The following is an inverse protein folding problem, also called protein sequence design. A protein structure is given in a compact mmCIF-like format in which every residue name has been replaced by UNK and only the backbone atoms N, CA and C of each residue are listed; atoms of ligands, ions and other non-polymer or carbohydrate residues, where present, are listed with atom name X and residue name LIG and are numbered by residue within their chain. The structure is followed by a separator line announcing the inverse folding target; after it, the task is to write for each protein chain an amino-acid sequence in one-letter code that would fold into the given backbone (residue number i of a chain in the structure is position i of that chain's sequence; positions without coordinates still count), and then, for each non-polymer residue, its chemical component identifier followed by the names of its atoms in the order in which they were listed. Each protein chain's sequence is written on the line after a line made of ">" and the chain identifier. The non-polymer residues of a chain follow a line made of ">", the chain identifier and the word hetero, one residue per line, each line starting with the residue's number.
data_IF_371489401007
#
_entry.id   IF_371489401007
#
_cell.length_a   1.000
_cell.length_b   1.000
_cell.length_c   1.000
_cell.angle_alpha   90.00
_cell.angle_beta   90.00
_cell.angle_gamma   90.00
#
_symmetry.space_group_name_H-M   'P 1'
#
loop_
_entity.id
_entity.type
_entity.pdbx_description
1 polymer ?
#
# COMPACT_ATOMS: atom_id res chain seq x y z
N UNK A 1 4.20 -18.93 -42.08
CA UNK A 1 4.24 -19.79 -40.35
C UNK A 1 4.63 -19.10 -39.99
N UNK A 2 5.93 -18.75 -39.93
CA UNK A 2 6.92 -18.01 -38.56
C UNK A 2 6.24 -16.41 -38.19
N UNK A 3 5.83 -16.16 -38.94
CA UNK A 3 5.49 -15.12 -38.18
C UNK A 3 4.10 -14.66 -37.33
N UNK A 4 3.22 -15.90 -37.59
CA UNK A 4 2.02 -16.26 -37.17
C UNK A 4 2.35 -16.69 -35.58
N UNK A 5 3.42 -17.51 -35.29
CA UNK A 5 4.06 -17.61 -34.30
C UNK A 5 4.48 -16.76 -33.14
N UNK A 6 5.41 -15.98 -33.95
CA UNK A 6 6.00 -14.86 -32.83
C UNK A 6 4.74 -14.08 -32.46
N UNK A 7 3.79 -13.66 -33.11
CA UNK A 7 2.77 -13.17 -32.76
C UNK A 7 1.73 -13.24 -31.22
N UNK A 8 1.58 -14.63 -31.78
CA UNK A 8 0.90 -15.11 -30.60
C UNK A 8 2.21 -15.28 -29.27
N UNK A 9 3.64 -15.66 -29.08
CA UNK A 9 4.33 -15.79 -28.40
C UNK A 9 4.33 -14.11 -27.84
N UNK A 10 4.63 -13.12 -28.33
CA UNK A 10 5.21 -12.09 -28.20
C UNK A 10 3.42 -11.56 -27.18
N UNK A 11 2.63 -11.97 -27.62
CA UNK A 11 1.16 -11.83 -26.61
C UNK A 11 1.39 -12.52 -25.29
N UNK A 12 1.56 -13.64 -25.45
CA UNK A 12 1.20 -14.25 -23.97
C UNK A 12 2.49 -13.71 -23.67
N UNK A 13 3.84 -13.33 -23.99
CA UNK A 13 5.20 -12.48 -23.20
C UNK A 13 4.59 -11.28 -22.49
N UNK A 14 3.71 -11.00 -23.14
CA UNK A 14 3.22 -9.57 -22.82
C UNK A 14 2.19 -9.61 -21.42
N UNK A 15 1.24 -10.70 -21.19
CA UNK A 15 0.22 -10.99 -21.11
C UNK A 15 1.25 -11.62 -19.19
N UNK A 16 2.55 -12.08 -19.60
CA UNK A 16 2.82 -12.65 -18.51
C UNK A 16 3.81 -11.25 -17.75
N UNK A 17 4.31 -10.74 -18.64
CA UNK A 17 4.86 -9.16 -17.94
C UNK A 17 3.64 -8.36 -17.47
N UNK A 18 2.83 -7.92 -18.30
CA UNK A 18 1.40 -7.20 -17.08
C UNK A 18 1.02 -7.70 -15.84
N UNK A 19 0.93 -9.62 -15.79
CA UNK A 19 0.36 -9.55 -14.67
C UNK A 19 1.36 -10.02 -13.55
N UNK A 20 3.08 -10.04 -14.06
CA UNK A 20 3.74 -9.67 -13.03
C UNK A 20 4.01 -8.51 -12.75
N UNK A 21 3.78 -7.28 -13.58
CA UNK A 21 3.63 -6.11 -12.92
C UNK A 21 2.80 -5.70 -12.20
N UNK A 22 1.31 -6.50 -12.51
CA UNK A 22 0.57 -6.10 -11.57
C UNK A 22 0.47 -6.34 -9.91
N UNK A 23 1.16 -7.81 -9.77
CA UNK A 23 1.94 -8.24 -8.67
C UNK A 23 3.09 -7.53 -8.34
N UNK A 24 3.74 -6.84 -8.66
CA UNK A 24 4.97 -6.37 -8.32
C UNK A 24 4.43 -4.77 -7.51
N UNK A 25 3.57 -4.11 -8.09
CA UNK A 25 2.76 -2.76 -7.74
C UNK A 25 1.86 -3.25 -6.60
N UNK A 26 1.28 -4.47 -6.44
CA UNK A 26 0.38 -4.97 -5.03
C UNK A 26 1.40 -5.54 -3.87
N UNK A 27 2.79 -5.74 -4.19
CA UNK A 27 3.55 -6.12 -3.09
C UNK A 27 4.15 -4.53 -2.51
N UNK A 28 4.46 -3.44 -3.86
CA UNK A 28 4.52 -1.94 -3.34
C UNK A 28 3.68 -1.31 -2.94
N UNK A 29 2.67 -1.65 -3.29
CA UNK A 29 1.91 -0.69 -2.90
C UNK A 29 1.12 -1.44 -0.74
N UNK A 30 1.18 -2.51 -0.31
CA UNK A 30 1.33 -2.85 0.62
C UNK A 30 2.35 -2.50 1.84
N UNK A 31 3.94 -2.50 0.88
CA UNK A 31 4.80 -1.74 1.53
C UNK A 31 4.66 0.00 1.84
N UNK A 32 3.85 0.23 0.68
CA UNK A 32 3.99 1.61 0.78
C UNK A 32 2.98 2.16 2.01
N UNK A 33 1.71 1.59 1.71
CA UNK A 33 0.70 1.68 2.88
C UNK A 33 1.42 1.94 4.43
N UNK A 34 2.28 0.49 4.94
CA UNK A 34 2.09 0.00 5.70
C UNK A 34 3.85 1.44 6.31
N UNK A 35 4.40 1.88 5.26
CA UNK A 35 5.30 3.08 5.91
C UNK A 35 4.41 4.08 6.03
N UNK A 36 3.85 4.69 5.15
CA UNK A 36 2.91 5.83 5.30
C UNK A 36 2.09 5.78 6.64
N UNK A 37 1.17 4.41 7.50
CA UNK A 37 0.95 4.12 8.63
C UNK A 37 2.05 5.01 9.34
N UNK A 38 3.02 3.76 9.29
CA UNK A 38 4.27 4.21 10.81
C UNK A 38 4.92 5.47 10.55
N UNK A 39 4.80 6.62 9.23
CA UNK A 39 5.57 7.77 9.46
C UNK A 39 4.02 8.48 10.22
N UNK A 40 3.07 8.15 9.80
CA UNK A 40 1.87 9.04 10.40
C UNK A 40 2.02 9.29 12.03
N UNK A 41 2.23 8.07 12.03
CA UNK A 41 1.61 7.57 13.93
C UNK A 41 2.97 8.29 14.35
N UNK A 42 4.20 7.82 13.77
CA UNK A 42 5.15 8.38 14.30
C UNK A 42 5.22 10.08 15.01
N UNK A 43 5.03 10.59 13.90
CA UNK A 43 4.53 12.31 13.73
C UNK A 43 3.62 12.89 14.63
N UNK A 44 2.75 12.39 14.56
CA UNK A 44 1.53 12.24 15.76
C UNK A 44 2.12 12.00 16.95
N UNK A 45 2.87 10.90 17.16
CA UNK A 45 3.27 10.65 18.38
C UNK A 45 4.20 11.75 19.09
N UNK A 46 5.25 12.15 18.40
CA UNK A 46 5.94 13.31 18.62
C UNK A 46 5.63 14.26 19.19
N UNK A 47 4.36 14.75 17.99
CA UNK A 47 3.46 16.03 18.15
C UNK A 47 3.21 15.79 19.83
N UNK A 48 2.13 14.97 19.76
CA UNK A 48 1.74 15.22 21.20
C UNK A 48 2.39 14.81 22.40
N UNK A 49 3.48 14.05 22.38
CA UNK A 49 4.31 14.14 23.43
C UNK A 49 4.93 15.61 23.62
N UNK A 50 5.21 16.24 22.77
CA UNK A 50 5.70 17.72 22.81
C UNK A 50 4.63 18.65 23.34
N UNK A 51 3.46 18.19 22.91
CA UNK A 51 2.28 19.18 23.67
C UNK A 51 1.91 18.59 25.24
N UNK A 52 2.60 17.42 25.55
CA UNK A 52 2.11 17.32 26.62
C UNK A 52 3.57 17.64 27.58
N UNK A 53 4.63 17.46 26.64
CA UNK A 53 5.94 18.06 27.57
C UNK A 53 5.55 19.27 28.04
N UNK A 54 5.54 20.38 27.08
CA UNK A 54 5.03 21.98 26.88
C UNK A 54 4.04 22.42 28.14
N UNK A 55 2.98 21.56 28.54
CA UNK A 55 2.15 21.73 29.13
C UNK A 55 2.47 21.05 30.87
N UNK A 56 3.16 20.24 30.95
CA UNK A 56 3.26 19.75 32.12
C UNK A 56 4.75 20.89 32.56
N UNK A 57 5.59 21.26 31.50
CA UNK A 57 6.52 22.24 31.91
C UNK A 57 5.88 23.34 32.32
N UNK A 58 5.02 24.09 31.57
CA UNK A 58 4.48 25.41 32.20
C UNK A 58 4.09 25.16 33.61
N UNK A 59 3.48 23.96 34.30
CA UNK A 59 3.02 23.57 35.57
C UNK A 59 4.30 23.62 36.52
N UNK A 60 5.24 23.26 35.74
CA UNK A 60 6.84 23.02 36.67
C UNK A 60 7.07 24.46 36.42
N UNK A 61 7.36 25.41 35.85
CA UNK A 61 7.66 26.59 35.68
C UNK A 61 6.85 27.59 36.90
N UNK A 62 5.52 27.19 36.90
CA UNK A 62 4.96 27.64 38.03
C UNK A 62 5.46 27.50 39.29
N UNK A 63 5.59 26.26 39.64
CA UNK A 63 6.03 25.90 40.90
C UNK A 63 7.44 26.89 41.30
N UNK A 64 8.49 27.03 40.28
CA UNK A 64 9.58 27.40 40.17
C UNK A 64 9.07 29.16 40.15
N UNK A 65 7.90 29.72 39.81
CA UNK A 65 7.50 31.34 40.20
C UNK A 65 7.00 31.80 41.14
N UNK A 66 6.40 30.78 41.48
CA UNK A 66 5.98 30.62 43.00
C UNK A 66 6.72 30.42 44.26
N UNK A 67 7.51 30.16 44.17
CA UNK A 67 8.79 29.51 45.13
C UNK A 67 9.65 30.88 44.98
N UNK A 68 9.56 31.26 43.98
CA UNK A 68 10.63 33.07 43.81
C UNK A 68 9.76 34.11 44.44
N UNK A 69 8.68 33.89 44.61
CA UNK A 69 7.63 35.23 44.89
C UNK A 69 7.46 34.92 46.34
N UNK A 70 7.34 33.45 46.95
CA UNK A 70 7.53 33.20 48.72
C UNK A 70 8.72 33.82 49.24
N UNK A 71 9.86 33.53 48.40
CA UNK A 71 11.58 33.61 48.78
C UNK A 71 11.72 34.97 48.53
N UNK A 72 10.92 35.91 48.03
CA UNK A 72 11.65 37.86 47.90
C UNK A 72 10.30 38.72 48.47
N UNK A 73 9.31 37.56 48.61
CA UNK A 73 7.75 38.63 49.37
C UNK A 73 7.59 38.48 50.87
N UNK A 74 7.96 37.12 51.20
CA UNK A 74 7.58 36.46 52.27
C UNK A 74 6.08 35.83 52.41
N UNK A 75 5.55 34.91 53.35
CA UNK A 75 4.24 34.68 52.68
C UNK A 75 3.13 35.53 53.60
N UNK A 76 2.49 36.13 52.38
CA UNK A 76 1.20 36.61 53.03
C UNK A 76 0.07 36.36 52.99
N UNK A 77 -0.37 35.58 53.86
CA UNK A 77 -1.56 34.49 54.07
C UNK A 77 -2.43 34.79 52.73
N UNK A 78 -3.64 36.01 52.57
CA UNK A 78 -4.75 36.33 52.41
C UNK A 78 -4.19 36.65 50.54
N UNK A 79 -3.16 37.17 50.24
CA UNK A 79 -2.70 37.50 49.01
C UNK A 79 -2.63 36.03 48.56
N UNK A 80 -1.67 35.04 48.69
CA UNK A 80 -1.06 33.88 48.12
C UNK A 80 -2.20 32.51 47.79
N UNK A 81 -2.74 33.18 49.34
CA UNK A 81 -4.30 32.39 48.89
C UNK A 81 -5.39 32.46 47.81
N UNK A 82 -5.68 33.97 47.41
CA UNK A 82 -6.53 34.06 46.31
C UNK A 82 -5.72 33.81 45.21
N UNK A 83 -4.32 34.00 44.87
CA UNK A 83 -3.85 33.24 44.13
C UNK A 83 -3.67 31.92 43.63
N UNK A 84 -3.14 31.31 44.57
CA UNK A 84 -3.54 29.62 44.72
C UNK A 84 -5.09 29.16 44.59
N UNK A 85 -5.85 30.03 44.42
CA UNK A 85 -7.38 29.68 44.40
C UNK A 85 -7.57 29.93 43.05
N UNK A 86 -7.00 31.24 42.18
CA UNK A 86 -6.92 31.31 41.01
C UNK A 86 -6.39 29.88 39.91
N UNK A 87 -4.96 30.04 40.26
CA UNK A 87 -4.38 28.77 39.69
C UNK A 87 -4.98 27.34 39.60
N UNK A 88 -5.53 26.78 41.13
CA UNK A 88 -6.13 25.82 40.89
C UNK A 88 -7.24 25.95 40.06
N UNK A 89 -8.18 26.55 39.49
CA UNK A 89 -9.01 26.70 38.65
C UNK A 89 -8.77 26.92 37.44
N UNK A 90 -7.66 27.52 37.11
CA UNK A 90 -7.49 28.23 35.81
C UNK A 90 -6.94 26.93 34.97
N UNK A 91 -6.22 25.61 35.89
CA UNK A 91 -5.45 24.77 35.49
C UNK A 91 -6.34 23.14 35.72
N UNK A 92 -7.00 22.70 35.03
CA UNK A 92 -7.80 21.40 35.75
C UNK A 92 -7.18 20.63 36.25
N UNK A 93 -5.32 20.59 35.57
CA UNK A 93 -4.50 19.11 36.00
C UNK A 93 -4.54 19.04 37.39
N UNK A 94 -4.41 20.85 38.16
CA UNK A 94 -4.23 20.93 39.37
C UNK A 94 -5.29 20.87 40.68
N UNK A 95 -4.67 19.82 41.19
CA UNK A 95 -5.79 19.28 42.36
C UNK A 95 -5.57 19.94 43.28
N UNK A 96 -4.54 19.96 43.85
CA UNK A 96 -4.37 21.20 45.54
C UNK A 96 -2.46 21.54 45.01
N UNK A 97 -2.26 22.78 46.10
CA UNK A 97 -1.26 23.59 46.07
C UNK A 97 -0.98 23.49 47.26
N UNK A 98 0.46 22.93 47.80
CA UNK A 98 0.79 23.29 49.43
C UNK A 98 2.24 23.80 49.46
N UNK A 99 1.68 24.16 49.96
CA UNK A 99 3.77 24.80 51.22
C UNK A 99 3.85 24.72 52.08
N UNK A 100 5.30 24.53 52.63
CA UNK A 100 5.52 24.39 53.99
C UNK A 100 6.78 25.47 54.42
N UNK A 101 6.18 25.96 55.78
CA UNK A 101 7.35 26.93 55.87
C UNK A 101 7.11 26.75 57.68
N UNK A 102 8.50 27.21 58.22
CA UNK A 102 8.69 26.82 59.89
C UNK A 102 8.10 25.73 60.30
N UNK A 103 7.64 24.23 59.41
CA UNK A 103 7.64 23.44 59.88
C UNK A 103 5.86 22.78 59.75
N UNK A 104 5.61 23.87 59.33
CA UNK A 104 4.26 23.41 59.16
C UNK A 104 3.35 23.35 57.25
N UNK A 105 3.02 22.78 57.33
CA UNK A 105 2.69 22.77 55.71
C UNK A 105 0.64 23.39 55.65
N UNK A 106 0.49 24.19 54.60
CA UNK A 106 -0.59 24.85 54.15
C UNK A 106 -0.68 23.94 52.34
N UNK A 107 -2.18 23.47 52.49
CA UNK A 107 -2.55 22.53 51.49
C UNK A 107 -4.06 23.83 51.03
N UNK A 108 -3.83 23.68 50.05
CA UNK A 108 -4.75 25.36 49.11
C UNK A 108 -5.49 23.92 48.00
N UNK A 109 -7.35 23.77 48.11
CA UNK A 109 -7.52 23.06 47.11
C UNK A 109 -8.58 23.99 47.04
N UNK A 110 -9.60 23.71 45.72
CA UNK A 110 -10.71 24.54 45.32
C UNK A 110 -11.64 24.87 46.04
N UNK A 111 -11.47 24.08 47.45
CA UNK A 111 -12.84 23.83 48.27
C UNK A 111 -12.24 24.46 49.39
N UNK A 112 -10.88 24.99 49.76
CA UNK A 112 -10.47 25.44 50.93
C UNK A 112 -9.58 25.61 51.14
N UNK A 113 -8.71 26.08 52.50
CA UNK A 113 -7.12 25.90 52.91
C UNK A 113 -7.58 25.09 54.20
N UNK A 114 -6.18 24.46 54.02
CA UNK A 114 -6.06 23.33 55.49
C UNK A 114 -4.55 23.59 55.69
N UNK A 115 -4.27 23.52 57.31
CA UNK A 115 -3.11 23.87 57.95
C UNK A 115 -3.31 21.85 58.80
N UNK A 116 -1.86 21.59 58.48
CA UNK A 116 -1.55 20.68 58.76
C UNK A 116 -0.21 20.36 59.35
N UNK A 117 0.42 19.76 60.16
CA UNK A 117 1.70 19.55 60.48
C UNK A 117 2.64 19.16 59.31
N UNK A 118 3.78 19.30 59.00
CA UNK A 118 4.76 18.65 57.86
C UNK A 118 4.84 17.38 57.62
N UNK A 119 4.23 16.68 56.08
CA UNK A 119 3.75 15.57 56.04
C UNK A 119 5.36 14.99 56.21
N UNK A 120 5.27 13.25 56.11
CA UNK A 120 6.42 12.33 55.68
C UNK A 120 7.36 13.01 54.47
N UNK A 121 8.34 12.45 54.96
CA UNK A 121 9.54 13.48 53.69
C UNK A 121 9.84 12.19 52.55
N UNK A 122 9.02 11.25 52.43
CA UNK A 122 8.26 10.93 51.03
C UNK A 122 7.91 11.75 49.90
N UNK A 123 6.80 12.76 50.72
CA UNK A 123 5.89 13.49 49.92
C UNK A 123 6.93 14.73 49.30
N UNK A 124 8.03 15.01 50.35
CA UNK A 124 8.87 16.11 50.11
C UNK A 124 9.93 16.15 48.95
N UNK A 125 10.07 14.65 48.32
CA UNK A 125 10.80 14.65 47.32
C UNK A 125 10.43 14.71 45.56
N UNK A 126 9.17 14.81 45.71
CA UNK A 126 8.20 14.57 44.50
C UNK A 126 7.84 13.20 44.03
N UNK A 127 7.84 13.28 42.75
CA UNK A 127 6.78 11.56 42.40
C UNK A 127 5.34 11.33 43.11
N UNK A 128 5.33 10.36 42.62
CA UNK A 128 3.70 9.53 43.33
C UNK A 128 3.86 8.53 44.59
N UNK A 129 2.92 9.34 44.93
CA UNK A 129 2.31 9.04 46.51
C UNK A 129 0.67 8.79 46.61
N UNK A 130 -0.01 8.17 47.50
CA UNK A 130 -0.88 8.03 47.31
C UNK A 130 -1.55 8.53 49.02
N UNK A 131 -2.76 9.14 48.77
CA UNK A 131 -3.44 10.02 49.99
C UNK A 131 -5.29 9.70 50.46
N UNK A 132 -5.64 8.92 51.13
CA UNK A 132 -6.74 8.68 51.69
C UNK A 132 -7.77 8.26 49.68
N UNK A 133 -7.23 7.00 49.80
CA UNK A 133 -7.03 6.15 48.74
C UNK A 133 -7.16 7.34 46.79
N UNK A 134 -6.59 8.04 47.16
CA UNK A 134 -6.27 9.22 45.87
C UNK A 134 -5.12 8.83 45.54
N UNK A 135 -4.42 8.73 44.21
CA UNK A 135 -3.10 8.57 43.76
C UNK A 135 -2.45 10.19 43.63
N UNK A 136 -1.71 10.82 43.85
CA UNK A 136 -0.78 12.30 43.40
C UNK A 136 0.80 12.06 42.42
N UNK A 137 0.50 12.62 41.93
CA UNK A 137 1.69 13.01 41.12
C UNK A 137 2.19 14.42 41.32
N UNK A 138 3.59 14.87 42.42
CA UNK A 138 3.99 15.84 43.01
C UNK A 138 4.88 16.60 42.21
N UNK A 139 4.79 17.93 41.85
CA UNK A 139 5.77 18.34 40.81
C UNK A 139 6.28 19.48 42.22
N UNK A 140 7.39 19.66 42.80
CA UNK A 140 7.72 19.86 44.15
C UNK A 140 9.21 20.63 43.98
N UNK A 141 9.23 21.76 44.40
CA UNK A 141 10.78 22.70 44.49
C UNK A 141 10.64 23.43 45.75
N UNK A 142 11.81 23.56 46.16
CA UNK A 142 12.65 23.85 47.65
C UNK A 142 13.65 25.00 47.12
N UNK A 143 13.03 26.47 48.20
CA UNK A 143 13.93 27.32 48.23
C UNK A 143 14.44 28.00 49.57
N UNK A 144 15.36 27.17 49.98
CA UNK A 144 15.74 27.96 51.60
C UNK A 144 14.78 27.13 52.41
N UNK A 145 14.09 27.95 53.37
CA UNK A 145 13.04 26.95 54.40
C UNK A 145 12.00 27.14 53.77
N UNK A 146 11.24 27.86 52.76
CA UNK A 146 10.44 27.40 51.97
C UNK A 146 10.50 26.14 50.87
N UNK A 147 8.82 24.96 51.05
CA UNK A 147 9.03 23.90 50.24
C UNK A 147 7.65 24.49 49.33
N UNK A 148 7.56 23.72 48.26
CA UNK A 148 6.13 24.08 47.01
C UNK A 148 6.09 22.67 46.59
N UNK A 149 4.61 22.74 46.40
CA UNK A 149 4.34 21.34 45.69
C UNK A 149 2.83 21.56 45.09
N UNK A 150 2.94 21.09 44.07
CA UNK A 150 1.81 21.55 43.11
C UNK A 150 1.56 19.44 42.80
N UNK A 151 0.22 19.30 43.58
CA UNK A 151 -0.35 17.70 43.09
C UNK A 151 -1.55 17.91 42.07
N UNK A 152 -1.03 16.78 41.48
CA UNK A 152 -1.72 16.68 40.17
C UNK A 152 -2.66 14.88 40.72
N UNK A 153 -4.05 14.78 41.10
CA UNK A 153 -4.72 14.00 41.20
C UNK A 153 -4.43 12.92 39.76
N UNK A 154 -4.24 11.52 39.75
CA UNK A 154 -4.29 11.15 38.95
C UNK A 154 -5.44 10.84 37.97
N UNK A 155 -6.54 10.53 38.61
CA UNK A 155 -7.99 10.94 37.65
C UNK A 155 -8.35 11.88 36.99
N UNK A 156 -7.39 13.29 37.46
CA UNK A 156 -7.53 14.71 36.52
C UNK A 156 -6.88 14.44 35.39
N UNK A 157 -5.36 13.74 35.61
CA UNK A 157 -4.53 13.49 34.63
C UNK A 157 -5.32 12.34 33.88
N UNK A 158 -5.97 11.53 33.96
CA UNK A 158 -7.16 10.57 33.37
C UNK A 158 -8.11 11.52 32.54
N UNK A 159 -9.06 12.38 32.78
CA UNK A 159 -9.33 13.51 32.40
C UNK A 159 -8.80 14.17 31.05
N UNK A 160 -7.40 14.38 31.52
CA UNK A 160 -7.05 15.24 30.84
C UNK A 160 -6.50 14.24 29.49
N UNK A 161 -5.94 13.20 29.21
CA UNK A 161 -5.42 12.43 29.04
C UNK A 161 -6.74 12.11 27.64
N UNK A 162 -7.88 11.51 28.07
CA UNK A 162 -8.92 11.24 27.58
C UNK A 162 -9.58 12.32 26.73
N UNK A 163 -9.15 13.89 26.97
CA UNK A 163 -9.53 15.17 26.22
C UNK A 163 -8.52 14.76 24.64
N UNK A 164 -6.88 14.84 25.08
CA UNK A 164 -6.43 14.71 24.13
C UNK A 164 -5.88 13.75 23.29
N UNK A 165 -6.67 12.20 23.47
CA UNK A 165 -5.91 11.39 22.54
C UNK A 165 -7.94 11.11 22.09
N UNK A 166 -8.10 11.52 20.89
CA UNK A 166 -9.21 11.22 20.35
C UNK A 166 -9.69 9.75 20.24
N UNK A 167 -10.77 9.90 21.00
CA UNK A 167 -11.48 7.94 20.99
C UNK A 167 -11.50 7.43 19.54
N UNK A 168 -10.47 5.99 19.70
CA UNK A 168 -10.12 5.48 18.65
C UNK A 168 -9.63 4.35 18.93
N UNK A 169 -8.98 3.26 18.43
CA UNK A 169 -8.09 1.79 18.44
C UNK A 169 -6.86 2.20 19.41
N UNK A 170 -6.33 3.72 18.76
CA UNK A 170 -5.08 4.35 19.54
C UNK A 170 -4.96 4.94 20.90
N UNK A 171 -4.26 4.68 21.79
CA UNK A 171 -4.15 5.03 23.31
C UNK A 171 -2.89 5.50 23.76
N UNK A 172 -2.44 6.16 24.24
CA UNK A 172 -1.53 6.60 25.39
C UNK A 172 -1.30 6.57 26.89
N UNK A 173 -0.48 6.28 27.55
CA UNK A 173 -0.21 6.21 28.73
C UNK A 173 0.73 6.44 28.93
N UNK A 174 1.24 7.39 30.70
CA UNK A 174 2.57 7.70 30.76
C UNK A 174 2.78 6.61 32.00
N UNK A 175 4.02 6.29 32.02
CA UNK A 175 4.69 5.74 33.50
C UNK A 175 6.33 6.57 33.95
N UNK A 176 5.90 6.55 35.21
CA UNK A 176 7.17 6.80 35.89
C UNK A 176 8.65 6.18 35.26
N UNK A 177 9.58 6.54 36.53
CA UNK A 177 10.81 6.14 35.88
C UNK A 177 10.62 4.58 36.85
N UNK A 178 10.27 4.23 37.72
CA UNK A 178 10.17 2.87 38.67
C UNK A 178 8.98 1.93 37.75
N UNK A 179 8.38 2.15 36.57
CA UNK A 179 7.05 1.67 35.66
C UNK A 179 5.70 1.69 36.21
N UNK A 180 5.22 2.99 37.07
CA UNK A 180 4.06 2.79 37.95
C UNK A 180 3.22 3.69 36.73
N UNK A 181 2.11 3.07 36.46
CA UNK A 181 1.08 3.67 35.60
C UNK A 181 0.67 5.04 36.00
N UNK A 182 1.02 6.22 35.83
CA UNK A 182 0.73 7.98 36.06
C UNK A 182 -0.65 8.19 35.61
N UNK A 183 -0.49 8.29 34.14
CA UNK A 183 -2.18 8.06 33.44
C UNK A 183 -2.01 7.17 32.78
N UNK A 184 -3.66 6.66 32.05
CA UNK A 184 -4.17 5.42 31.52
C UNK A 184 -5.40 5.82 31.12
N UNK A 185 -6.06 5.75 30.26
CA UNK A 185 -7.55 5.58 29.65
C UNK A 185 -8.56 4.81 30.32
N UNK A 186 -7.99 3.94 30.82
CA UNK A 186 -9.17 3.36 32.18
C UNK A 186 -8.29 3.73 33.59
N UNK A 187 -9.25 3.99 34.55
CA UNK A 187 -8.84 4.71 35.73
C UNK A 187 -8.10 3.14 36.74
N UNK A 188 -8.93 2.05 36.70
CA UNK A 188 -8.28 1.00 37.32
C UNK A 188 -6.92 0.54 37.20
N UNK A 189 -5.81 0.94 35.67
CA UNK A 189 -4.44 0.52 35.92
C UNK A 189 -3.61 1.99 36.67
N UNK A 190 -4.63 3.34 37.06
CA UNK A 190 -3.56 4.60 38.12
C UNK A 190 -2.87 3.65 38.92
N UNK A 191 -2.05 3.93 39.42
CA UNK A 191 -0.97 3.90 40.00
C UNK A 191 -1.08 2.50 40.14
N UNK A 192 -1.02 1.67 39.61
CA UNK A 192 -0.30 0.05 38.96
C UNK A 192 0.69 0.03 38.44
N UNK A 193 1.86 -1.03 38.66
CA UNK A 193 2.94 -1.10 38.23
C UNK A 193 2.73 -2.11 37.42
N UNK A 194 3.60 -1.81 36.06
CA UNK A 194 3.66 -2.80 35.27
C UNK A 194 3.90 -4.51 35.47
N UNK A 195 3.28 -5.09 35.28
CA UNK A 195 3.70 -6.52 35.43
C UNK A 195 4.91 -7.25 34.84
N UNK A 196 4.93 -6.90 33.26
CA UNK A 196 5.49 -7.36 32.76
C UNK A 196 6.96 -6.90 32.35
N UNK A 197 7.96 -7.16 32.54
CA UNK A 197 9.81 -7.26 32.75
C UNK A 197 10.28 -6.73 32.34
N UNK A 198 9.88 -6.87 30.70
CA UNK A 198 10.48 -6.48 29.26
C UNK A 198 10.20 -5.00 29.31
N UNK A 199 8.95 -4.50 29.33
CA UNK A 199 8.11 -3.40 29.63
C UNK A 199 8.71 -2.36 30.69
N UNK A 200 8.97 -3.26 31.75
CA UNK A 200 9.66 -2.09 32.64
C UNK A 200 11.59 -1.72 32.16
N UNK A 201 11.94 -2.80 31.57
CA UNK A 201 13.24 -2.40 31.09
C UNK A 201 13.30 -1.59 29.83
N UNK A 202 12.43 -1.62 28.83
CA UNK A 202 12.08 -0.86 27.84
C UNK A 202 12.25 0.83 28.77
N UNK A 203 11.32 0.97 29.45
CA UNK A 203 11.00 2.29 30.49
C UNK A 203 12.51 3.12 30.99
N UNK A 204 13.19 1.93 31.58
CA UNK A 204 14.87 2.28 32.21
C UNK A 204 15.69 2.75 30.77
N UNK A 205 15.49 2.12 29.61
CA UNK A 205 16.46 2.07 28.56
C UNK A 205 16.16 3.52 28.17
N UNK A 206 14.57 3.97 28.10
CA UNK A 206 13.91 5.12 27.59
C UNK A 206 14.45 6.04 28.22
N UNK A 207 14.20 6.11 29.56
CA UNK A 207 14.59 7.27 30.48
C UNK A 207 16.16 7.47 30.99
N UNK A 208 17.04 6.22 30.30
CA UNK A 208 18.48 6.67 30.72
C UNK A 208 19.03 7.02 29.22
N UNK A 209 18.94 6.56 27.97
CA UNK A 209 19.29 6.93 26.93
C UNK A 209 18.63 8.24 26.80
N UNK A 210 17.64 8.98 27.26
CA UNK A 210 16.61 9.88 26.66
C UNK A 210 16.30 9.55 24.99
N UNK A 211 15.89 8.69 24.81
CA UNK A 211 15.80 8.03 23.18
C UNK A 211 14.20 7.18 23.21
N UNK A 212 13.74 7.75 22.31
CA UNK A 212 12.61 7.01 21.50
C UNK A 212 12.76 5.60 21.32
N UNK A 213 12.00 4.54 21.54
CA UNK A 213 12.11 3.00 21.03
C UNK A 213 10.79 2.78 20.46
N UNK A 214 10.58 1.86 19.66
CA UNK A 214 9.53 1.54 19.12
C UNK A 214 9.59 0.01 18.97
N UNK A 215 8.38 -0.76 19.48
CA UNK A 215 8.65 -2.14 19.53
C UNK A 215 7.11 -2.25 19.01
N UNK A 216 6.90 -3.73 18.37
CA UNK A 216 5.75 -4.56 17.83
C UNK A 216 5.17 -5.10 19.54
N UNK A 217 4.24 -5.24 19.61
CA UNK A 217 3.84 -5.90 20.89
C UNK A 217 2.27 -6.25 20.87
N UNK A 218 1.52 -6.41 22.40
CA UNK A 218 0.70 -7.08 22.23
C UNK A 218 0.00 -5.78 23.72
N UNK A 219 -1.30 -5.03 23.15
CA UNK A 219 -2.34 -4.27 24.37
C UNK A 219 -2.94 -5.16 25.22
N UNK A 220 -2.37 -5.37 26.57
CA UNK A 220 -3.16 -6.09 27.35
C UNK A 220 -4.90 -5.23 27.84
N UNK A 221 -4.55 -3.52 27.23
CA UNK A 221 -6.17 -3.32 27.16
C UNK A 221 -6.77 -3.64 25.93
N UNK A 222 -6.44 -3.59 25.01
CA UNK A 222 -7.47 -3.47 23.62
C UNK A 222 -7.63 -5.13 23.25
N UNK A 223 -6.86 -5.77 24.03
CA UNK A 223 -6.58 -7.41 23.30
C UNK A 223 -6.06 -7.60 22.05
N UNK A 224 -5.14 -6.36 21.20
CA UNK A 224 -5.07 -6.58 20.13
C UNK A 224 -3.64 -6.37 19.80
N UNK A 225 -2.63 -7.00 18.82
CA UNK A 225 -1.81 -6.46 18.35
C UNK A 225 -1.53 -4.98 18.41
N UNK A 226 -0.75 -4.66 18.63
CA UNK A 226 -0.01 -2.59 18.60
C UNK A 226 1.34 -3.01 18.12
N UNK A 227 1.61 -1.64 17.99
CA UNK A 227 2.95 -0.87 17.87
C UNK A 227 2.86 0.29 18.98
N UNK A 228 3.79 -0.40 19.98
CA UNK A 228 4.19 0.60 21.20
C UNK A 228 5.56 1.42 20.76
N UNK A 229 5.06 2.59 21.38
CA UNK A 229 6.59 3.59 20.83
C UNK A 229 6.66 4.49 22.10
N UNK A 230 7.81 4.36 22.76
CA UNK A 230 8.37 4.88 23.95
C UNK A 230 8.94 6.15 23.47
N UNK A 231 8.20 7.56 24.48
CA UNK A 231 8.84 8.43 24.66
C UNK A 231 9.52 9.03 25.81
N UNK A 232 10.70 9.33 25.87
CA UNK A 232 11.05 10.62 26.87
C UNK A 232 10.09 11.34 27.21
N UNK A 233 9.71 11.36 28.67
CA UNK A 233 9.38 12.45 28.50
C UNK A 233 10.44 13.14 30.32
N UNK A 234 10.23 14.15 30.28
CA UNK A 234 11.10 15.23 31.41
C UNK A 234 10.37 16.38 32.02
N UNK A 235 9.67 16.32 33.30
CA UNK A 235 8.61 17.07 33.64
C UNK A 235 9.16 17.38 35.05
N UNK A 236 9.81 18.61 35.48
CA UNK A 236 10.66 19.38 36.10
C UNK A 236 11.65 18.33 36.71
N UNK A 237 11.91 17.87 37.70
CA UNK A 237 13.22 16.88 38.21
C UNK A 237 12.75 15.32 38.08
N UNK A 238 11.46 15.42 37.45
CA UNK A 238 10.82 14.06 37.15
C UNK A 238 10.85 13.49 35.86
N UNK A 239 11.64 11.96 35.99
CA UNK A 239 11.46 11.61 34.29
C UNK A 239 10.53 10.08 34.30
N UNK A 240 9.62 10.48 33.29
CA UNK A 240 9.17 9.72 32.94
C UNK A 240 8.83 8.96 31.64
N UNK A 241 8.26 8.07 30.75
CA UNK A 241 8.14 7.85 29.74
C UNK A 241 6.45 7.62 29.11
N UNK A 242 6.16 8.35 27.75
CA UNK A 242 4.69 8.21 27.28
C UNK A 242 4.68 7.21 26.79
N UNK A 243 3.84 5.81 26.80
CA UNK A 243 4.06 4.87 25.65
C UNK A 243 2.35 5.13 24.90
N UNK A 244 2.58 5.23 23.72
CA UNK A 244 2.10 5.38 22.13
C UNK A 244 1.30 4.01 22.13
N UNK A 245 0.34 3.67 22.11
CA UNK A 245 0.01 2.06 21.32
C UNK A 245 -0.95 2.29 19.79
N UNK A 246 -0.63 2.17 19.08
CA UNK A 246 -1.54 2.03 17.57
C UNK A 246 -1.63 0.85 17.51
N UNK A 247 -2.57 0.76 17.11
CA UNK A 247 -3.54 -0.75 16.77
C UNK A 247 -3.07 -1.01 15.45
N UNK A 248 -2.16 -1.98 15.42
CA UNK A 248 -2.06 -2.40 13.89
C UNK A 248 -3.12 -2.47 12.88
N UNK A 249 -3.26 -1.60 11.96
CA UNK A 249 -4.69 -1.80 11.20
C UNK A 249 -3.92 -2.55 10.49
N UNK A 250 -5.18 -3.98 10.40
CA UNK A 250 -5.65 -4.95 9.99
C UNK A 250 -5.86 -4.55 8.75
N UNK A 251 -5.24 -3.96 7.91
CA UNK A 251 -5.36 -3.40 6.75
C UNK A 251 -5.36 -5.20 5.47
N UNK A 252 -5.41 -6.56 6.04
CA UNK A 252 -5.25 -7.69 5.49
C UNK A 252 -7.09 -8.02 4.54
N UNK A 253 -8.37 -7.00 5.16
CA UNK A 253 -8.87 -7.01 4.49
C UNK A 253 -9.13 -6.08 3.60
N UNK A 254 -8.72 -4.43 3.62
CA UNK A 254 -8.79 -3.86 2.43
C UNK A 254 -7.32 -4.40 1.54
N UNK A 255 -6.01 -5.15 1.75
CA UNK A 255 -5.46 -5.38 0.62
C UNK A 255 -5.85 -7.10 0.27
N UNK A 256 -6.81 -7.75 0.63
CA UNK A 256 -7.33 -8.74 0.27
C UNK A 256 -8.42 -8.23 -0.90
N UNK A 257 -8.88 -7.14 -0.67
CA UNK A 257 -10.02 -6.58 -1.60
C UNK A 257 -9.40 -6.46 -2.90
N UNK A 258 -8.20 -5.56 -2.49
CA UNK A 258 -7.08 -4.86 -3.41
C UNK A 258 -6.70 -5.77 -4.45
N UNK A 259 -5.69 -7.45 -3.74
CA UNK A 259 -5.54 -8.48 -4.54
C UNK A 259 -6.38 -9.08 -5.35
N UNK A 260 -7.95 -9.20 -4.64
CA UNK A 260 -9.05 -9.53 -5.23
C UNK A 260 -9.32 -9.08 -6.89
N UNK A 261 -8.96 -7.89 -6.32
CA UNK A 261 -9.91 -6.79 -7.98
C UNK A 261 -8.23 -7.22 -8.83
N UNK A 262 -7.31 -6.82 -8.27
CA UNK A 262 -5.87 -7.13 -9.23
C UNK A 262 -5.93 -8.64 -9.87
N UNK A 263 -6.89 -9.71 -8.98
CA UNK A 263 -7.11 -10.78 -9.82
C UNK A 263 -7.44 -10.86 -10.85
N UNK A 264 -8.61 -10.50 -10.61
CA UNK A 264 -9.89 -10.04 -11.30
C UNK A 264 -9.57 -9.51 -13.01
N UNK A 265 -8.69 -8.59 -12.76
CA UNK A 265 -8.49 -8.06 -13.69
C UNK A 265 -7.24 -8.54 -14.80
N UNK A 266 -6.34 -9.75 -14.16
CA UNK A 266 -5.79 -10.30 -14.49
C UNK A 266 -6.55 -11.71 -15.36
N UNK A 267 -7.19 -11.81 -14.91
CA UNK A 267 -8.37 -12.91 -15.59
C UNK A 267 -9.27 -12.24 -16.43
N UNK A 268 -9.85 -11.00 -16.52
CA UNK A 268 -10.59 -10.25 -17.53
C UNK A 268 -9.32 -10.46 -18.65
N UNK A 269 -8.29 -9.81 -18.28
CA UNK A 269 -7.17 -9.59 -19.27
C UNK A 269 -6.68 -10.86 -20.08
N UNK A 270 -6.70 -12.06 -19.74
CA UNK A 270 -6.20 -13.01 -20.25
C UNK A 270 -7.70 -13.49 -21.16
N UNK A 271 -8.98 -13.49 -20.67
CA UNK A 271 -10.09 -14.00 -21.13
C UNK A 271 -10.31 -12.99 -22.54
N UNK A 272 -10.10 -11.88 -22.50
CA UNK A 272 -10.11 -11.11 -24.17
C UNK A 272 -9.17 -11.25 -24.93
N UNK A 273 -7.94 -11.75 -24.35
CA UNK A 273 -6.79 -12.22 -24.80
C UNK A 273 -7.22 -13.58 -26.01
N UNK A 274 -7.94 -14.38 -25.04
CA UNK A 274 -8.08 -15.81 -25.82
C UNK A 274 -9.12 -15.42 -26.84
N UNK A 275 -10.39 -14.34 -26.77
CA UNK A 275 -11.41 -14.19 -27.52
C UNK A 275 -10.77 -13.41 -28.66
N UNK A 276 -9.69 -12.22 -28.80
CA UNK A 276 -9.45 -11.74 -29.69
C UNK A 276 -7.90 -12.99 -30.38
N UNK A 277 -7.45 -13.83 -29.77
CA UNK A 277 -7.09 -15.03 -30.54
C UNK A 277 -7.84 -16.12 -31.09
N UNK A 278 -9.10 -16.15 -30.62
CA UNK A 278 -10.23 -16.99 -31.52
C UNK A 278 -10.63 -16.39 -32.89
N UNK A 279 -11.23 -14.71 -32.05
CA UNK A 279 -11.16 -14.10 -33.65
C UNK A 279 -10.32 -13.96 -34.98
N UNK A 280 -9.25 -13.72 -34.47
CA UNK A 280 -7.90 -13.40 -35.14
C UNK A 280 -7.75 -14.97 -35.68
N UNK A 281 -7.71 -16.36 -35.72
CA UNK A 281 -7.70 -17.51 -36.25
C UNK A 281 -9.10 -17.38 -37.09
N UNK A 282 -9.81 -17.46 -36.83
CA UNK A 282 -10.99 -17.64 -37.05
C UNK A 282 -11.28 -16.71 -38.72
N UNK A 283 -10.88 -15.22 -38.01
CA UNK A 283 -10.69 -14.37 -39.61
C UNK A 283 -9.39 -15.05 -40.57
N UNK A 284 -8.50 -15.62 -39.96
CA UNK A 284 -7.03 -16.19 -41.07
C UNK A 284 -7.31 -17.36 -41.35
N UNK A 285 -8.44 -17.81 -40.87
CA UNK A 285 -9.35 -19.58 -41.49
C UNK A 285 -10.23 -18.74 -42.90
N UNK A 286 -11.37 -17.70 -42.71
CA UNK A 286 -11.93 -17.48 -43.56
C UNK A 286 -10.76 -17.40 -45.08
N UNK A 287 -10.09 -15.97 -45.20
CA UNK A 287 -9.06 -15.52 -45.66
C UNK A 287 -8.13 -17.09 -46.41
N UNK A 288 -7.28 -18.14 -45.66
CA UNK A 288 -6.66 -18.81 -46.27
C UNK A 288 -8.07 -19.67 -47.06
N UNK A 289 -8.98 -19.81 -46.62
CA UNK A 289 -9.82 -20.78 -47.70
C UNK A 289 -10.83 -20.18 -48.81
N UNK A 290 -10.93 -18.85 -48.63
CA UNK A 290 -10.99 -18.25 -49.95
C UNK A 290 -9.91 -18.15 -50.61
N UNK A 291 -8.59 -18.02 -50.97
CA UNK A 291 -7.30 -17.95 -51.33
C UNK A 291 -7.38 -19.20 -51.91
N UNK A 292 -7.65 -20.16 -51.27
CA UNK A 292 -7.75 -21.63 -52.12
C UNK A 292 -8.57 -21.80 -52.67
N UNK A 293 -9.50 -21.47 -52.61
CA UNK A 293 -11.09 -21.51 -53.60
C UNK A 293 -10.51 -20.52 -54.98
N UNK A 294 -9.75 -19.48 -55.00
CA UNK A 294 -9.72 -18.51 -55.98
C UNK A 294 -8.64 -19.26 -56.59
N UNK A 295 -7.37 -20.17 -56.10
CA UNK A 295 -6.33 -20.77 -56.70
C UNK A 295 -6.79 -22.06 -57.82
N UNK A 296 -7.50 -22.73 -56.93
CA UNK A 296 -8.48 -23.54 -57.12
C UNK A 296 -8.89 -23.31 -58.72
N UNK A 297 -10.01 -22.08 -58.46
CA UNK A 297 -10.70 -22.04 -59.90
C UNK A 297 -9.37 -21.50 -60.85
N UNK A 298 -9.01 -20.63 -60.60
CA UNK A 298 -7.99 -20.59 -61.37
C UNK A 298 -7.09 -21.46 -62.38
N UNK A 299 -6.84 -22.93 -61.28
CA UNK A 299 -6.08 -23.97 -62.29
C UNK A 299 -7.68 -24.36 -63.24
N UNK A 300 -8.69 -24.55 -62.81
CA UNK A 300 -9.70 -24.86 -63.34
C UNK A 300 -9.86 -24.28 -64.99
N UNK A 301 -9.70 -22.61 -64.67
CA UNK A 301 -10.01 -21.86 -65.91
C UNK A 301 -9.02 -22.14 -67.00
N UNK A 302 -7.56 -22.33 -66.33
CA UNK A 302 -6.40 -22.52 -67.14
C UNK A 302 -6.54 -24.01 -67.80
N UNK A 303 -6.78 -25.12 -66.96
CA UNK A 303 -7.29 -26.36 -67.38
C UNK A 303 -8.52 -26.14 -68.91
N UNK A 304 -9.40 -25.81 -68.88
CA UNK A 304 -10.25 -25.31 -69.53
C UNK A 304 -9.75 -24.38 -70.36
N UNK A 305 -9.02 -22.99 -70.83
CA UNK A 305 -8.61 -22.74 -71.50
C UNK A 305 -7.48 -23.76 -72.48
N UNK A 306 -6.48 -24.47 -71.99
CA UNK A 306 -5.99 -25.65 -72.42
C UNK A 306 -6.95 -26.44 -73.48
N UNK A 307 -7.67 -26.98 -72.98
CA UNK A 307 -8.75 -27.99 -73.29
C UNK A 307 -9.24 -27.42 -74.42
N UNK A 308 -9.77 -26.16 -74.54
CA UNK A 308 -10.30 -25.39 -75.69
C UNK A 308 -9.67 -25.12 -76.88
N UNK A 309 -7.90 -24.87 -76.61
CA UNK A 309 -7.11 -24.82 -77.26
C UNK A 309 -6.74 -26.04 -78.24
N UNK A 310 -6.85 -27.10 -77.83
CA UNK A 310 -6.42 -28.25 -78.41
C UNK A 310 -7.92 -28.71 -79.66
N UNK A 311 -8.55 -27.66 -79.82
CA UNK A 311 -10.35 -27.84 -80.59
C UNK A 311 -10.27 -29.76 -80.63
N UNK A 312 -10.64 -30.15 -80.29
CA UNK A 312 -10.96 -31.79 -80.11
C UNK A 312 -12.14 -31.84 -81.09
N UNK A 313 -12.79 -31.30 -81.90
CA UNK A 313 -13.36 -31.60 -82.80
C UNK A 313 -12.48 -31.64 -84.27
N UNK A 314 -11.49 -30.94 -84.28
CA UNK A 314 -10.57 -30.75 -85.42
C UNK A 314 -9.98 -32.12 -84.88
N UNK A 315 -9.38 -32.40 -84.07
CA UNK A 315 -8.37 -33.60 -83.69
C UNK A 315 -9.25 -34.95 -84.08
N UNK A 316 -10.70 -34.81 -83.62
CA UNK A 316 -11.38 -36.43 -84.13
C UNK A 316 -11.94 -36.56 -85.53
N UNK A 317 -12.01 -35.59 -86.41
CA UNK A 317 -12.00 -34.92 -88.06
C UNK A 317 -10.65 -35.12 -87.98
N UNK A 318 -9.40 -34.70 -88.24
CA UNK A 318 -8.39 -35.22 -88.35
C UNK A 318 -8.33 -36.62 -88.37
N UNK A 319 -8.23 -36.70 -87.34
CA UNK A 319 -7.83 -38.83 -86.88
C UNK A 319 -9.23 -39.80 -87.95
N UNK A 320 -10.35 -39.13 -88.23
CA UNK A 320 -11.09 -40.17 -89.01
C UNK A 320 -10.98 -39.77 -90.26
N UNK A 321 -10.19 -38.64 -91.11
CA UNK A 321 -9.66 -38.45 -92.18
C UNK A 321 -8.40 -39.40 -92.43
N UNK A 322 -7.43 -39.35 -91.35
CA UNK A 322 -6.52 -40.54 -91.56
C UNK A 322 -6.84 -41.72 -91.51
N UNK A 323 -7.55 -42.39 -90.90
CA UNK A 323 -8.53 -44.04 -90.71
C UNK A 323 -8.92 -44.10 -92.35
N UNK A 324 -9.84 -43.16 -92.76
CA UNK A 324 -10.30 -43.35 -94.30
C UNK A 324 -9.12 -43.66 -95.40
N UNK A 325 -7.62 -42.51 -95.08
CA UNK A 325 -6.34 -42.61 -96.10
C UNK A 325 -5.41 -43.91 -96.02
N UNK A 326 -5.24 -44.12 -94.67
CA UNK A 326 -5.08 -45.71 -94.18
C UNK A 326 -5.02 -46.37 -95.33
N UNK A 327 -6.41 -47.03 -95.29
CA UNK A 327 -7.31 -47.91 -96.22
C UNK A 327 -7.33 -48.18 -97.56
N UNK A 328 -6.93 -46.77 -98.40
CA UNK A 328 -7.53 -45.95 -99.78
C UNK A 328 -5.54 -44.93 -100.18
N UNK A 329 -4.62 -44.64 -99.15
CA UNK A 329 -3.23 -44.56 -99.82
C UNK A 329 -2.47 -44.25 -98.63
N UNK A 330 -2.09 -45.71 -98.26
CA UNK A 330 -0.90 -45.78 -97.21
C UNK A 330 0.51 -43.92 -97.26
N UNK A 331 0.72 -44.01 -98.48
CA UNK A 331 1.74 -43.16 -98.82
C UNK A 331 0.99 -41.52 -98.50
N UNK A 332 0.19 -41.47 -98.93
CA UNK A 332 -0.47 -39.53 -98.84
C UNK A 332 -0.59 -39.73 -97.02
N UNK A 333 -1.78 -40.99 -96.12
CA UNK A 333 -1.51 -41.36 -94.84
C UNK A 333 -0.11 -41.01 -93.96
N UNK A 334 0.66 -41.76 -94.54
CA UNK A 334 2.27 -40.91 -93.90
C UNK A 334 2.34 -39.26 -93.66
N UNK A 335 2.28 -38.86 -95.16
CA UNK A 335 2.91 -37.37 -95.31
C UNK A 335 1.13 -36.94 -94.33
N UNK A 336 0.17 -37.12 -94.47
CA UNK A 336 -0.89 -36.59 -93.72
C UNK A 336 -0.50 -36.48 -91.98
N UNK A 337 0.16 -37.72 -91.52
CA UNK A 337 0.94 -37.76 -90.22
C UNK A 337 1.73 -36.82 -89.99
N UNK A 338 2.86 -36.44 -91.10
CA UNK A 338 3.50 -35.67 -90.92
C UNK A 338 3.48 -34.29 -90.71
N UNK A 339 2.59 -33.43 -91.23
CA UNK A 339 2.13 -32.87 -91.39
C UNK A 339 1.24 -32.03 -90.30
N UNK A 340 0.41 -33.12 -89.62
CA UNK A 340 -0.78 -32.87 -88.33
C UNK A 340 0.32 -32.89 -87.45
N UNK A 341 1.62 -33.66 -87.06
CA UNK A 341 2.50 -33.68 -86.04
C UNK A 341 3.53 -32.05 -85.90
N UNK A 342 3.59 -31.29 -87.13
CA UNK A 342 4.10 -29.94 -87.44
C UNK A 342 3.24 -29.06 -86.82
N UNK A 343 1.48 -29.54 -87.50
CA UNK A 343 1.11 -28.59 -87.02
C UNK A 343 0.46 -28.60 -85.14
N UNK A 344 0.62 -30.03 -84.75
CA UNK A 344 0.18 -29.65 -83.22
C UNK A 344 1.08 -28.94 -82.61
N UNK A 345 2.96 -29.33 -82.80
CA UNK A 345 4.04 -28.76 -82.52
C UNK A 345 4.37 -27.71 -82.33
N UNK A 346 3.87 -26.74 -83.48
CA UNK A 346 3.38 -25.42 -83.63
C UNK A 346 2.50 -24.75 -83.12
N UNK A 347 1.56 -25.44 -82.81
CA UNK A 347 0.41 -24.88 -82.12
C UNK A 347 0.88 -24.99 -80.20
N UNK A 348 1.36 -25.94 -79.77
CA UNK A 348 2.05 -25.92 -78.48
C UNK A 348 3.41 -25.20 -78.05
N UNK A 349 3.99 -24.71 -79.36
CA UNK A 349 5.41 -24.49 -79.08
C UNK A 349 5.11 -22.39 -79.24
N UNK A 350 3.97 -22.29 -79.77
CA UNK A 350 3.56 -20.59 -79.73
C UNK A 350 3.06 -20.49 -78.89
N UNK A 351 1.96 -21.34 -78.22
CA UNK A 351 1.77 -20.74 -76.51
C UNK A 351 2.03 -20.33 -75.56
N UNK A 352 3.58 -20.18 -75.65
CA UNK A 352 4.06 -19.67 -74.73
C UNK A 352 4.49 -17.71 -75.08
N UNK A 353 3.93 -17.33 -76.28
CA UNK A 353 3.71 -16.45 -77.11
C UNK A 353 2.60 -15.57 -77.28
N UNK A 354 1.90 -14.62 -76.46
CA UNK A 354 0.35 -13.88 -76.62
C UNK A 354 0.37 -13.38 -77.63
N UNK A 355 1.47 -13.12 -78.55
CA UNK A 355 1.17 -12.71 -80.06
C UNK A 355 2.32 -13.29 -80.90
N UNK A 356 2.43 -13.69 -81.73
CA UNK A 356 3.54 -14.13 -83.00
C UNK A 356 3.13 -13.34 -84.44
N UNK A 357 4.14 -12.84 -85.19
CA UNK A 357 4.40 -12.41 -86.16
C UNK A 357 3.45 -12.59 -87.13
N UNK A 358 2.90 -11.47 -88.04
CA UNK A 358 2.50 -12.34 -88.82
C UNK A 358 3.17 -12.92 -89.97
N UNK A 359 4.12 -12.62 -90.26
CA UNK A 359 4.89 -13.38 -91.25
C UNK A 359 5.29 -14.91 -90.81
N UNK A 360 5.31 -15.27 -89.89
CA UNK A 360 5.34 -16.22 -89.06
C UNK A 360 4.56 -17.45 -89.19
N UNK A 361 3.37 -16.79 -89.17
CA UNK A 361 1.70 -17.35 -89.39
C UNK A 361 1.56 -17.34 -91.00
N UNK A 362 2.03 -16.80 -92.12
CA UNK A 362 1.85 -16.78 -93.47
C UNK A 362 2.83 -18.02 -93.61
N UNK A 363 4.01 -17.74 -93.13
CA UNK A 363 4.97 -19.21 -93.82
C UNK A 363 4.81 -20.81 -92.98
N UNK A 364 4.22 -20.43 -92.09
CA UNK A 364 3.55 -21.94 -91.59
C UNK A 364 2.35 -22.17 -92.37
N UNK A 365 1.48 -21.19 -92.71
CA UNK A 365 0.47 -21.92 -93.60
C UNK A 365 0.76 -22.17 -95.12
N UNK A 366 1.96 -21.71 -95.67
CA UNK A 366 2.52 -21.90 -97.22
C UNK A 366 3.14 -23.22 -96.93
#
# INVERSE_FOLDING_TARGET
>A
MFYKQNGIVAGILLLILFAGAIGLVSVQMDKTVNRMHYSVVEEMGEYRTELIRQDFQKTAELVESMQDYLATRGYQKEQFEELIALLIRQDNKVSRIWFETEGKRTICTDSGIRESEAGPSKERNGGLYAEDSTYYWTLYGRQGEVALGIDIALDHLHAYFSNLLPAGKNYAYILNDSGVIVAHPEEKWLGMRLLDSLERRRVKQVVGENKRIHVTGFSQFLLLPVDKIYYPLTVGTEKCTVVINVVQLDNQEAMADFHRYALWIVVFTVVIFIVLLAYSQRRWRKEYDLRQKAEQEAIRLNLQQLKNQLNPHFLFNALNSLSALITTDPGVARKFILEMSKVYRYVLEKRKENLSKLEEEVEFIR
#
